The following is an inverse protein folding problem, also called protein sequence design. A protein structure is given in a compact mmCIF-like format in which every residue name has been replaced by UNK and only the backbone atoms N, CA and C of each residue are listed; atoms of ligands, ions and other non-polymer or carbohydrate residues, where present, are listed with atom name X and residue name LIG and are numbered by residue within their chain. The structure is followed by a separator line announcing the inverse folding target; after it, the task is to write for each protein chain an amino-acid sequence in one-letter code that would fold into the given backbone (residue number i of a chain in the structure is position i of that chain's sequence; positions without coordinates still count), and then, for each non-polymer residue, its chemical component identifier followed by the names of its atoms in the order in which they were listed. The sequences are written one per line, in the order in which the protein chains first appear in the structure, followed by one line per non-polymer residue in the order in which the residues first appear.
data_IF_376866864381
#
_entry.id   IF_376866864381
#
_cell.length_a   1.000
_cell.length_b   1.000
_cell.length_c   1.000
_cell.angle_alpha   90.00
_cell.angle_beta   90.00
_cell.angle_gamma   90.00
#
_symmetry.space_group_name_H-M   'P 1'
#
loop_
_entity.id
_entity.type
_entity.pdbx_description
1 polymer ?
#
# COMPACT_ATOMS: atom_id res chain seq x y z
N UNK A 1 5.94 -4.63 2.06
CA UNK A 1 4.19 -4.47 2.81
C UNK A 1 4.26 -5.47 4.21
N UNK A 2 3.74 -4.72 5.08
CA UNK A 2 3.43 -5.68 6.45
C UNK A 2 2.10 -6.40 6.62
N UNK A 3 1.07 -5.65 6.03
CA UNK A 3 0.00 -5.84 6.22
C UNK A 3 -0.75 -5.05 5.24
N UNK A 4 -1.96 -5.42 4.91
CA UNK A 4 -3.55 -4.15 4.70
C UNK A 4 -4.41 -4.67 4.91
N UNK A 5 -4.68 -3.00 5.75
CA UNK A 5 -6.10 -2.59 6.34
C UNK A 5 -6.70 -1.77 5.79
N UNK A 6 -8.09 -2.24 5.41
CA UNK A 6 -9.23 -1.12 4.97
C UNK A 6 -9.71 -0.22 6.18
N UNK A 7 -9.67 1.18 5.40
CA UNK A 7 -10.76 1.83 6.48
C UNK A 7 -12.45 2.18 5.77
N UNK A 8 -13.19 2.05 6.39
CA UNK A 8 -14.30 2.27 6.20
C UNK A 8 -14.65 4.00 6.22
N UNK A 9 -14.78 4.63 5.28
CA UNK A 9 -15.33 6.35 5.53
C UNK A 9 -16.38 6.35 6.06
N UNK A 10 -16.68 7.66 6.35
CA UNK A 10 -18.31 8.10 6.66
C UNK A 10 -19.34 8.19 5.72
N UNK A 11 -19.06 7.92 4.02
CA UNK A 11 -20.29 7.34 3.47
C UNK A 11 -20.37 5.52 2.86
N UNK A 12 -19.21 5.22 3.64
CA UNK A 12 -19.11 3.32 3.52
C UNK A 12 -18.37 3.13 2.57
N UNK A 13 -17.12 4.13 1.94
CA UNK A 13 -16.48 4.20 1.16
C UNK A 13 -15.33 3.28 1.59
N UNK A 14 -14.37 2.39 0.91
CA UNK A 14 -14.15 1.30 1.77
C UNK A 14 -12.52 1.65 1.11
N UNK A 15 -11.15 2.42 1.88
CA UNK A 15 -10.34 2.52 1.10
C UNK A 15 -9.01 1.78 2.05
N UNK A 16 -8.35 1.21 1.24
CA UNK A 16 -7.49 0.47 1.51
C UNK A 16 -5.60 1.14 1.42
N UNK A 17 -5.24 1.02 2.64
CA UNK A 17 -3.64 1.02 3.52
C UNK A 17 -2.95 0.18 3.32
N UNK A 18 -1.27 0.15 2.76
CA UNK A 18 -0.68 -0.30 3.17
C UNK A 18 0.11 0.08 4.55
N UNK A 19 0.60 -0.97 5.13
CA UNK A 19 0.93 -0.86 6.25
C UNK A 19 2.88 -1.58 5.94
N UNK A 20 3.59 -0.93 6.48
CA UNK A 20 4.96 -1.07 5.90
C UNK A 20 6.12 -0.75 7.34
N UNK A 21 7.20 -1.15 7.02
CA UNK A 21 8.54 -0.71 7.80
C UNK A 21 8.63 0.57 8.34
N UNK A 22 8.81 1.05 9.20
CA UNK A 22 9.07 2.53 9.26
C UNK A 22 10.17 3.27 8.12
N UNK A 23 10.08 3.84 7.42
CA UNK A 23 10.80 4.20 6.27
C UNK A 23 10.46 5.99 6.34
N UNK A 24 12.13 6.19 6.28
CA UNK A 24 12.14 7.97 5.74
C UNK A 24 11.94 7.91 4.43
N UNK A 25 11.10 9.68 4.30
CA UNK A 25 10.16 9.93 3.11
C UNK A 25 10.31 11.55 3.20
N UNK A 26 11.05 12.44 2.59
CA UNK A 26 11.19 13.45 2.22
C UNK A 26 10.99 14.26 3.66
N UNK A 27 12.37 13.49 4.92
CA UNK A 27 12.33 14.56 6.01
C UNK A 27 11.02 13.93 6.92
N UNK A 28 10.29 13.41 6.81
CA UNK A 28 9.09 12.39 7.40
C UNK A 28 9.83 11.16 7.57
N UNK A 29 8.83 10.02 8.70
CA UNK A 29 8.90 8.70 8.83
C UNK A 29 7.10 8.28 8.17
N UNK A 30 7.13 7.42 7.67
CA UNK A 30 5.88 7.12 6.94
C UNK A 30 6.03 5.65 6.91
N UNK A 31 4.75 5.06 7.92
CA UNK A 31 4.76 3.74 8.07
C UNK A 31 3.22 3.19 7.28
N UNK A 32 2.43 4.19 6.97
CA UNK A 32 1.30 3.48 5.86
C UNK A 32 1.16 4.55 4.55
N UNK A 33 0.65 4.38 3.81
CA UNK A 33 0.43 4.35 2.19
C UNK A 33 -0.82 4.22 1.70
N UNK A 34 -1.26 4.82 1.29
CA UNK A 34 -2.65 4.42 0.48
C UNK A 34 -2.62 3.84 -0.58
N UNK A 35 -3.79 2.84 -1.14
CA UNK A 35 -3.62 2.35 -2.13
C UNK A 35 -4.59 2.58 -3.00
N UNK A 36 -5.48 3.74 -2.75
CA UNK A 36 -6.37 4.13 -3.04
C UNK A 36 -7.95 3.43 -3.13
N UNK A 37 -7.82 2.07 -3.76
CA UNK A 37 -9.26 1.36 -4.16
C UNK A 37 -8.95 0.16 -4.41
N UNK A 38 -9.65 -0.86 -4.76
CA UNK A 38 -9.79 -1.95 -4.70
C UNK A 38 -9.02 -2.09 -6.62
N UNK A 39 -9.60 -1.46 -7.35
CA UNK A 39 -8.70 -1.46 -8.94
C UNK A 39 -7.66 -1.44 -8.64
N UNK A 40 -7.28 -0.31 -7.77
CA UNK A 40 -5.26 -0.10 -7.74
C UNK A 40 -4.74 -1.93 -7.07
N UNK A 41 -5.53 -1.95 -6.09
CA UNK A 41 -4.58 -3.48 -6.07
C UNK A 41 -4.66 -4.37 -6.83
N UNK A 42 -5.57 -4.78 -7.35
CA UNK A 42 -5.58 -5.51 -8.53
C UNK A 42 -4.79 -5.38 -9.72
N UNK A 43 -4.45 -3.71 -10.50
CA UNK A 43 -3.46 -3.10 -11.45
C UNK A 43 -2.23 -3.31 -10.67
N UNK A 44 -2.06 -3.70 -9.17
CA UNK A 44 -0.70 -3.41 -8.72
C UNK A 44 -0.17 -4.86 -8.41
N UNK A 45 -1.24 -5.66 -8.49
CA UNK A 45 -0.98 -7.04 -7.82
C UNK A 45 -0.83 -6.97 -6.55
N UNK A 46 -0.69 -6.26 -5.44
CA UNK A 46 -0.51 -5.81 -4.29
C UNK A 46 -0.18 -6.86 -3.65
N UNK A 47 0.69 -7.59 -2.50
CA UNK A 47 0.95 -8.90 -1.94
C UNK A 47 0.83 -8.03 -0.44
N UNK A 48 0.87 -9.16 0.37
CA UNK A 48 1.23 -8.71 1.81
C UNK A 48 3.03 -9.39 1.77
N UNK A 49 3.94 -9.22 2.06
CA UNK A 49 5.09 -9.21 2.09
C UNK A 49 6.27 -8.83 0.90
N UNK A 50 5.05 -7.54 0.04
CA UNK A 50 5.87 -7.38 -1.31
C UNK A 50 6.73 -6.26 -0.68
N UNK A 51 7.88 -5.82 -1.69
CA UNK A 51 8.53 -4.38 -1.84
C UNK A 51 7.94 -3.62 -2.62
N UNK A 52 7.45 -2.57 -1.99
CA UNK A 52 7.22 -1.43 -3.24
C UNK A 52 7.70 -0.29 -2.98
N UNK A 53 7.59 0.61 -4.19
CA UNK A 53 8.23 1.99 -4.18
C UNK A 53 6.84 2.66 -4.09
N UNK A 54 7.03 3.55 -2.64
CA UNK A 54 6.12 4.75 -2.30
C UNK A 54 6.93 6.00 -2.49
N UNK A 55 5.68 7.01 -2.99
CA UNK A 55 6.11 8.72 -2.95
C UNK A 55 5.11 8.96 -2.63
N UNK A 56 5.13 10.70 -1.87
CA UNK A 56 4.52 11.65 -1.30
C UNK A 56 3.56 12.19 -2.33
N UNK A 57 2.28 11.91 -2.65
CA UNK A 57 1.39 13.18 -3.38
C UNK A 57 0.96 14.40 -2.65
N UNK A 58 2.19 15.67 -3.48
CA UNK A 58 1.88 16.67 -3.05
C UNK A 58 2.87 16.98 -2.00
N UNK A 59 3.78 15.97 -1.54
CA UNK A 59 4.66 16.30 -0.65
C UNK A 59 4.03 15.80 1.06
N UNK A 60 2.75 15.65 0.82
CA UNK A 60 1.84 15.27 2.03
C UNK A 60 1.53 13.70 1.79
N UNK A 61 0.93 13.34 1.53
CA UNK A 61 -0.19 12.20 1.45
C UNK A 61 0.78 10.99 1.23
N UNK A 62 1.48 9.94 1.27
CA UNK A 62 2.11 8.59 0.54
C UNK A 62 1.29 7.79 0.02
N UNK A 63 1.96 6.79 -1.00
CA UNK A 63 0.89 6.47 -1.90
C UNK A 63 2.03 5.33 -2.06
N UNK A 64 1.11 4.35 -2.75
CA UNK A 64 2.24 3.09 -3.27
C UNK A 64 1.84 3.55 -4.48
N UNK A 65 3.53 3.36 -5.66
CA UNK A 65 3.63 3.53 -6.90
C UNK A 65 3.91 2.56 -7.75
N UNK A 66 4.56 1.54 -7.41
CA UNK A 66 4.05 0.42 -7.88
C UNK A 66 4.97 -1.14 -6.76
N UNK A 67 4.88 -2.36 -7.33
CA UNK A 67 5.17 -3.11 -6.59
C UNK A 67 6.19 -3.52 -7.49
N UNK A 68 7.75 -4.40 -6.60
CA UNK A 68 8.87 -4.96 -7.25
C UNK A 68 8.50 -6.15 -7.16
N UNK A 69 8.19 -7.13 -8.65
CA UNK A 69 7.68 -8.28 -8.37
C UNK A 69 9.40 -9.07 -8.18
N UNK A 70 10.42 -8.89 -9.19
CA UNK A 70 11.47 -9.01 -9.02
C UNK A 70 12.08 -9.97 -7.24
N UNK A 71 11.48 -9.16 -6.33
CA UNK A 71 12.01 -8.90 -5.08
C UNK A 71 10.57 -9.62 -3.97
N UNK A 72 9.70 -10.11 -5.07
CA UNK A 72 8.68 -10.53 -4.04
C UNK A 72 9.12 -11.59 -3.48
N UNK A 73 9.04 -12.38 -2.19
CA UNK A 73 8.94 -13.97 -1.56
C UNK A 73 8.00 -14.54 -2.15
N UNK A 74 8.49 -15.65 -2.03
CA UNK A 74 7.74 -16.94 -2.20
C UNK A 74 6.45 -17.08 -1.17
N UNK A 75 5.51 -17.54 -1.72
CA UNK A 75 4.09 -17.97 -1.14
C UNK A 75 3.44 -16.45 -0.46
N UNK A 76 3.78 -15.61 -1.67
CA UNK A 76 2.65 -14.48 -0.99
C UNK A 76 1.65 -14.56 -1.95
N UNK A 77 0.43 -13.74 -0.95
CA UNK A 77 -1.06 -13.99 -1.22
C UNK A 77 -1.95 -12.60 -1.93
N UNK A 78 -2.61 -12.88 -2.88
CA UNK A 78 -3.41 -11.80 -3.18
C UNK A 78 -3.75 -11.33 -1.87
N UNK A 79 -4.20 -9.75 -2.03
CA UNK A 79 -5.22 -9.47 -1.37
C UNK A 79 -6.45 -9.57 -1.92
N UNK A 80 -7.78 -9.62 -1.34
CA UNK A 80 -8.49 -9.31 -1.60
C UNK A 80 -9.51 -8.29 -0.96
N UNK A 81 -9.82 -7.53 -1.37
CA UNK A 81 -11.10 -6.31 -0.31
C UNK A 81 -12.01 -6.95 0.12
N UNK A 82 -12.70 -6.76 1.20
CA UNK A 82 -13.56 -7.18 1.90
C UNK A 82 -14.94 -6.10 1.36
#
# INVERSE_FOLDING_TARGET
VKNITVNVGRTGALTPLAQMQPVQLAGTTVQRATLHNSDRIAELDIRIGDTVIIRKAGEIIPEVVRVLPELRPDHTQPFQMP
#
